data_IF_889515901405
#
_entry.id   IF_889515901405
#
_cell.length_a   1.000
_cell.length_b   1.000
_cell.length_c   1.000
_cell.angle_alpha   90.00
_cell.angle_beta   90.00
_cell.angle_gamma   90.00
#
_symmetry.space_group_name_H-M   'P 1'
#
loop_
_entity.id
_entity.type
_entity.pdbx_description
1 polymer ?
#
# COMPACT_ATOMS: atom_id res chain seq x y z
N UNK A 1 48.46 -18.34 42.69
CA UNK A 1 46.81 -18.45 42.01
C UNK A 1 46.48 -17.18 42.18
N UNK A 2 45.73 -16.84 41.27
CA UNK A 2 45.42 -15.95 40.86
C UNK A 2 44.26 -15.78 39.21
N UNK A 3 43.51 -16.41 39.00
CA UNK A 3 43.01 -16.95 37.39
C UNK A 3 41.44 -16.85 37.83
N UNK A 4 40.57 -16.99 38.68
CA UNK A 4 39.34 -17.25 39.01
C UNK A 4 38.90 -15.73 38.35
N UNK A 5 38.91 -14.80 38.63
CA UNK A 5 38.69 -12.99 38.46
C UNK A 5 38.39 -12.83 36.99
N UNK A 6 39.31 -12.69 36.05
CA UNK A 6 39.11 -12.58 34.79
C UNK A 6 38.12 -13.46 34.00
N UNK A 7 37.85 -15.10 34.28
CA UNK A 7 36.93 -15.79 33.88
C UNK A 7 35.30 -15.21 33.94
N UNK A 8 34.81 -14.83 35.68
CA UNK A 8 34.04 -14.22 35.42
C UNK A 8 33.47 -13.28 34.82
N UNK A 9 34.57 -12.33 34.96
CA UNK A 9 34.12 -10.82 34.39
C UNK A 9 33.83 -11.28 32.97
N UNK A 10 34.11 -12.11 31.77
CA UNK A 10 33.78 -12.46 30.98
C UNK A 10 32.74 -13.33 30.30
N UNK A 11 32.28 -14.35 31.01
CA UNK A 11 31.26 -14.72 30.86
C UNK A 11 29.65 -13.80 31.80
N UNK A 12 30.00 -12.58 32.40
CA UNK A 12 29.17 -11.90 32.93
C UNK A 12 28.62 -10.83 31.77
N UNK A 13 30.11 -10.34 30.52
CA UNK A 13 29.74 -9.38 29.82
C UNK A 13 29.05 -10.59 28.70
N UNK A 14 29.62 -11.58 28.03
CA UNK A 14 28.98 -12.33 27.14
C UNK A 14 27.37 -12.40 28.00
N UNK A 15 27.22 -12.92 28.74
CA UNK A 15 25.61 -13.09 29.30
C UNK A 15 24.63 -11.65 28.94
N UNK A 16 25.46 -10.46 29.56
CA UNK A 16 25.01 -9.29 29.23
C UNK A 16 24.71 -8.88 27.63
N UNK A 17 25.93 -8.98 27.01
CA UNK A 17 25.30 -9.38 25.50
C UNK A 17 24.19 -10.21 25.15
N UNK A 18 24.35 -11.28 25.45
CA UNK A 18 23.33 -12.34 24.49
C UNK A 18 21.57 -11.87 25.56
N UNK A 19 21.74 -11.29 27.14
CA UNK A 19 20.32 -10.53 27.29
C UNK A 19 19.78 -9.33 26.70
N UNK A 20 20.70 -8.12 25.89
CA UNK A 20 20.70 -7.34 25.46
C UNK A 20 20.06 -7.75 23.80
N UNK A 21 20.73 -8.40 23.20
CA UNK A 21 20.81 -9.23 22.33
C UNK A 21 18.81 -9.98 21.89
N UNK A 22 18.42 -10.72 23.06
CA UNK A 22 17.35 -11.37 23.42
C UNK A 22 15.91 -10.48 23.49
N UNK A 23 16.81 -9.16 24.38
CA UNK A 23 15.74 -8.20 24.60
C UNK A 23 15.68 -7.35 23.61
N UNK A 24 16.07 -7.53 22.27
CA UNK A 24 16.28 -6.73 21.01
C UNK A 24 15.28 -7.44 20.01
N UNK A 25 15.23 -8.32 19.86
CA UNK A 25 14.47 -9.41 19.87
C UNK A 25 13.00 -9.00 20.28
N UNK A 26 12.79 -9.36 21.16
CA UNK A 26 11.35 -9.50 21.97
C UNK A 26 10.65 -7.36 21.81
N UNK A 27 11.31 -6.52 21.24
CA UNK A 27 11.14 -5.57 21.46
C UNK A 27 9.77 -5.46 20.29
N UNK A 28 8.48 -4.19 20.95
CA UNK A 28 7.17 -4.19 20.05
C UNK A 28 7.88 -3.47 18.82
N UNK A 29 7.67 -3.96 17.42
CA UNK A 29 8.11 -3.44 16.07
C UNK A 29 6.43 -2.77 16.13
N UNK A 30 7.09 -1.54 15.53
CA UNK A 30 5.98 -0.83 14.78
C UNK A 30 6.35 -0.73 13.44
N UNK A 31 4.93 -1.14 12.28
CA UNK A 31 5.43 -1.36 10.75
C UNK A 31 4.74 -0.04 10.54
N UNK A 32 5.10 0.67 9.78
CA UNK A 32 4.65 2.21 9.51
C UNK A 32 4.35 2.13 7.64
N UNK A 33 3.03 2.07 7.13
CA UNK A 33 2.83 2.25 5.62
C UNK A 33 2.24 3.25 5.58
N UNK A 34 3.12 4.04 4.72
CA UNK A 34 2.68 5.31 3.90
C UNK A 34 1.37 4.69 2.83
N UNK A 35 0.16 5.66 2.76
CA UNK A 35 -0.54 5.54 1.61
C UNK A 35 -1.43 6.42 1.37
N UNK A 36 -2.15 6.53 0.53
CA UNK A 36 -3.24 7.41 0.05
C UNK A 36 -3.89 7.11 -0.59
N UNK A 37 -5.69 7.45 0.28
CA UNK A 37 -6.34 7.43 -0.95
C UNK A 37 -7.25 8.66 -1.07
N UNK A 38 -7.86 8.54 -2.56
CA UNK A 38 -8.18 9.66 -3.16
C UNK A 38 -9.61 9.83 -4.10
N UNK A 39 -10.50 10.91 -3.74
CA UNK A 39 -11.75 9.98 -4.04
C UNK A 39 -11.55 10.84 -5.78
N UNK A 40 -12.16 10.26 -6.28
CA UNK A 40 -12.22 10.43 -7.95
C UNK A 40 -12.88 11.46 -8.30
N UNK A 41 -13.91 11.56 -7.49
CA UNK A 41 -14.80 13.29 -7.50
C UNK A 41 -15.81 12.97 -5.93
N UNK A 42 -15.62 14.06 -5.32
CA UNK A 42 -16.39 14.44 -4.52
C UNK A 42 -17.06 16.14 -4.19
N UNK A 43 -16.29 17.25 -3.46
CA UNK A 43 -16.90 18.34 -3.48
C UNK A 43 -16.73 19.28 -4.31
N UNK A 44 -15.76 18.85 -5.59
CA UNK A 44 -15.05 18.91 -6.67
C UNK A 44 -15.05 17.90 -7.87
N UNK A 45 -14.57 18.71 -9.10
CA UNK A 45 -14.78 17.93 -10.46
C UNK A 45 -13.86 16.82 -11.17
N UNK A 46 -13.81 16.22 -11.67
CA UNK A 46 -12.88 15.24 -12.44
C UNK A 46 -11.68 16.33 -12.72
N UNK A 47 -12.10 17.21 -13.36
CA UNK A 47 -10.61 17.62 -13.50
C UNK A 47 -9.21 18.11 -12.77
N UNK A 48 -10.01 18.91 -11.74
CA UNK A 48 -9.68 19.38 -10.03
C UNK A 48 -9.08 18.14 -9.90
N UNK A 49 -9.49 16.74 -9.61
CA UNK A 49 -8.75 16.02 -9.36
C UNK A 49 -7.74 15.52 -10.13
N UNK A 50 -7.85 15.61 -11.34
CA UNK A 50 -6.62 15.05 -12.00
C UNK A 50 -5.40 16.43 -12.22
N UNK A 51 -5.86 17.43 -12.18
CA UNK A 51 -5.23 18.79 -12.26
C UNK A 51 -4.29 19.07 -10.66
N UNK A 52 -4.73 18.91 -9.78
CA UNK A 52 -4.73 18.98 -8.59
C UNK A 52 -3.91 18.21 -7.57
N UNK A 53 -5.34 16.91 -7.20
CA UNK A 53 -4.68 16.17 -6.73
C UNK A 53 -3.83 14.76 -7.17
N UNK A 54 -4.28 13.83 -8.40
CA UNK A 54 -3.27 13.75 -9.19
C UNK A 54 -1.84 13.90 -9.35
N UNK A 55 -2.16 15.26 -9.92
CA UNK A 55 -0.42 16.28 -9.43
C UNK A 55 0.17 15.76 -8.57
N UNK A 56 -0.66 16.50 -7.06
CA UNK A 56 0.28 16.50 -6.47
C UNK A 56 0.77 15.24 -5.61
N UNK A 57 -0.11 14.34 -5.92
CA UNK A 57 0.18 12.66 -4.87
C UNK A 57 1.10 12.46 -5.90
N UNK A 58 1.28 12.47 -7.03
CA UNK A 58 2.27 11.82 -7.71
C UNK A 58 3.62 12.51 -7.61
N UNK A 59 3.53 13.59 -7.68
CA UNK A 59 5.12 14.52 -7.26
C UNK A 59 5.42 15.13 -5.88
N UNK A 60 4.47 14.52 -5.11
CA UNK A 60 4.89 14.58 -3.90
C UNK A 60 5.39 12.73 -3.35
N UNK A 61 4.93 12.22 -3.69
CA UNK A 61 5.62 11.26 -3.85
C UNK A 61 7.44 10.63 -4.53
N UNK A 62 7.01 10.53 -5.58
CA UNK A 62 7.91 11.17 -6.46
C UNK A 62 9.39 11.78 -5.31
N UNK A 63 9.01 12.72 -5.09
CA UNK A 63 10.04 13.90 -4.52
C UNK A 63 10.20 13.07 -3.11
N UNK A 64 9.83 12.32 -2.34
CA UNK A 64 9.33 11.68 -0.99
C UNK A 64 10.78 10.37 -1.16
N UNK A 65 9.90 9.77 -2.50
CA UNK A 65 11.35 8.36 -2.68
C UNK A 65 12.63 9.29 -3.34
N UNK A 66 12.88 9.83 -4.04
CA UNK A 66 14.10 10.35 -4.52
C UNK A 66 15.07 10.84 -2.76
N UNK A 67 14.29 11.40 -1.96
CA UNK A 67 14.50 12.11 -0.99
C UNK A 67 15.14 11.04 0.11
N UNK A 68 14.26 9.89 0.31
CA UNK A 68 14.28 8.97 1.20
C UNK A 68 14.65 7.61 0.91
N UNK A 69 16.15 7.16 0.92
CA UNK A 69 16.15 6.00 0.31
C UNK A 69 15.14 4.65 0.87
N UNK A 70 14.65 4.27 2.04
CA UNK A 70 14.02 3.62 2.65
C UNK A 70 12.42 3.95 2.02
N UNK A 71 11.98 5.01 1.82
CA UNK A 71 10.44 5.70 1.88
C UNK A 71 9.87 4.42 0.71
N UNK A 72 8.60 4.21 0.82
CA UNK A 72 7.93 3.21 0.37
C UNK A 72 6.41 3.66 0.29
N UNK A 73 5.93 3.91 -0.98
CA UNK A 73 4.55 4.43 -1.40
C UNK A 73 3.72 3.41 -1.61
N UNK A 74 2.29 3.30 -1.22
CA UNK A 74 1.52 2.25 -1.70
C UNK A 74 -0.35 3.62 -2.20
N UNK A 75 -0.64 3.03 -3.81
CA UNK A 75 -1.32 3.94 -4.07
C UNK A 75 -2.48 2.71 -4.37
N UNK A 76 -3.98 3.43 -4.53
CA UNK A 76 -5.02 2.50 -4.98
C UNK A 76 -5.52 3.66 -6.77
N UNK A 77 -6.67 2.40 -7.15
CA UNK A 77 -7.30 3.00 -8.30
C UNK A 77 -6.71 3.26 -9.26
N UNK A 78 -6.73 1.78 -10.26
CA UNK A 78 -5.89 2.01 -11.69
C UNK A 78 -6.24 3.24 -12.46
N UNK A 79 -7.94 3.80 -12.03
CA UNK A 79 -7.91 5.15 -13.36
C UNK A 79 -7.27 5.80 -13.13
N UNK A 80 -6.78 6.39 -12.17
CA UNK A 80 -5.76 7.37 -11.16
C UNK A 80 -4.11 7.37 -12.14
N UNK A 81 -3.43 5.97 -12.06
CA UNK A 81 -2.60 5.74 -13.14
C UNK A 81 -3.06 6.05 -14.72
N UNK A 82 -3.99 5.65 -15.38
CA UNK A 82 -4.59 6.23 -16.48
C UNK A 82 -4.64 7.17 -16.59
N UNK A 83 -4.78 8.19 -15.59
CA UNK A 83 -4.92 9.56 -15.67
C UNK A 83 -3.58 9.89 -16.01
N UNK A 84 -2.70 9.73 -14.53
CA UNK A 84 -1.18 10.19 -14.95
C UNK A 84 -0.50 9.74 -16.04
N UNK A 85 -0.86 8.70 -16.58
CA UNK A 85 -0.07 8.56 -18.13
C UNK A 85 -0.28 9.13 -18.93
N UNK A 86 -1.62 9.49 -18.76
CA UNK A 86 -2.41 10.59 -19.90
C UNK A 86 -1.52 11.25 -19.91
N UNK A 87 -2.27 12.57 -18.84
CA UNK A 87 -2.11 13.81 -18.67
C UNK A 87 -0.40 14.14 -18.07
N UNK A 88 0.48 13.36 -17.53
CA UNK A 88 2.00 13.64 -16.84
C UNK A 88 2.96 12.33 -17.00
N UNK A 89 3.09 12.23 -18.66
CA UNK A 89 3.47 10.93 -19.25
C UNK A 89 5.47 10.81 -18.64
N UNK A 90 5.78 12.02 -18.31
CA UNK A 90 7.49 11.89 -18.46
C UNK A 90 7.38 11.40 -16.30
N UNK A 91 6.40 12.01 -16.01
CA UNK A 91 6.42 12.06 -14.60
C UNK A 91 5.95 10.07 -14.23
N UNK A 92 4.91 9.89 -15.23
CA UNK A 92 4.26 8.52 -15.09
C UNK A 92 5.89 7.32 -15.51
N UNK A 93 6.45 7.67 -16.24
CA UNK A 93 7.44 6.73 -17.13
C UNK A 93 9.00 6.60 -15.33
N UNK A 94 8.58 7.83 -14.48
CA UNK A 94 9.56 7.98 -13.27
C UNK A 94 8.96 7.14 -12.31
N UNK A 95 7.45 7.14 -12.32
CA UNK A 95 6.52 6.23 -11.28
C UNK A 95 6.60 5.16 -12.07
N UNK A 96 6.85 4.11 -12.90
CA UNK A 96 6.74 2.77 -13.45
C UNK A 96 8.42 2.51 -12.87
N UNK A 97 9.27 3.22 -13.01
CA UNK A 97 11.10 2.76 -12.15
C UNK A 97 10.48 2.50 -10.65
N UNK A 98 9.66 3.49 -10.43
CA UNK A 98 9.68 3.33 -8.97
C UNK A 98 8.86 1.84 -8.71
N UNK A 99 8.17 1.41 -8.98
CA UNK A 99 6.94 0.24 -9.29
C UNK A 99 8.13 -1.20 -9.16
N UNK A 100 9.31 -0.87 -10.32
CA UNK A 100 10.07 -1.65 -10.57
C UNK A 100 10.72 -2.13 -9.69
N UNK A 101 11.48 -0.96 -8.62
CA UNK A 101 12.24 -0.86 -7.69
C UNK A 101 11.80 -1.78 -6.59
N UNK A 102 10.11 -1.69 -6.00
CA UNK A 102 9.71 -1.93 -5.31
C UNK A 102 9.34 -1.35 -4.51
N UNK A 103 9.40 0.07 -4.61
CA UNK A 103 9.25 1.42 -3.84
C UNK A 103 8.06 2.09 -4.05
N UNK A 104 7.16 1.83 -4.91
CA UNK A 104 5.55 2.35 -5.40
C UNK A 104 5.03 1.21 -5.79
N UNK A 105 4.04 0.60 -4.50
CA UNK A 105 3.32 -0.22 -5.13
C UNK A 105 1.87 -0.38 -5.59
N UNK A 106 1.03 -0.76 -6.41
CA UNK A 106 -0.09 -0.86 -7.00
C UNK A 106 -1.02 -1.53 -6.08
N UNK A 107 -2.41 -0.96 -5.63
CA UNK A 107 -2.82 -1.71 -4.32
C UNK A 107 -4.12 -1.49 -4.52
N UNK A 108 -4.88 -1.94 -3.72
CA UNK A 108 -6.12 -2.07 -3.95
C UNK A 108 -7.25 -2.86 -4.82
N UNK A 109 -5.95 -3.92 -6.13
CA UNK A 109 -6.77 -4.61 -7.32
C UNK A 109 -8.13 -3.85 -8.46
N UNK A 110 -8.62 -2.68 -8.19
CA UNK A 110 -9.97 -1.91 -8.38
C UNK A 110 -9.23 -1.25 -9.50
N UNK A 111 -9.91 -0.71 -10.65
CA UNK A 111 -9.98 0.09 -11.12
C UNK A 111 -10.08 1.45 -10.42
N UNK A 112 -11.54 1.44 -10.08
CA UNK A 112 -11.62 2.73 -8.80
C UNK A 112 -12.10 2.47 -7.64
N UNK A 113 -11.82 3.21 -6.75
CA UNK A 113 -12.27 2.27 -5.26
C UNK A 113 -13.94 2.44 -5.48
N UNK A 114 -14.97 1.65 -4.80
CA UNK A 114 -15.87 1.57 -5.23
C UNK A 114 -16.88 1.56 -3.99
N UNK A 115 -18.34 1.76 -3.75
CA UNK A 115 -19.57 0.89 -3.18
C UNK A 115 -19.37 -0.54 -3.04
N UNK A 116 -19.47 -1.36 -2.10
CA UNK A 116 -19.88 -2.65 -1.80
C UNK A 116 -20.95 -3.36 -1.29
N UNK A 117 -21.88 -2.21 -1.40
CA UNK A 117 -23.35 -2.63 -0.83
C UNK A 117 -24.26 -2.64 -2.09
N UNK A 118 -23.85 -1.64 -2.60
CA UNK A 118 -25.28 -0.93 -3.83
C UNK A 118 -24.46 -1.75 -5.02
N UNK A 119 -23.74 -1.90 -5.50
CA UNK A 119 -23.55 -2.22 -6.84
C UNK A 119 -23.55 -4.24 -6.89
N UNK A 120 -23.63 -4.50 -7.92
CA UNK A 120 -23.91 -5.96 -8.33
C UNK A 120 -22.99 -6.59 -7.75
N UNK A 121 -22.31 -7.75 -7.78
CA UNK A 121 -21.50 -8.65 -7.68
C UNK A 121 -20.88 -8.61 -9.01
N UNK A 122 -21.45 -8.68 -9.64
CA UNK A 122 -20.60 -8.51 -11.51
C UNK A 122 -20.03 -7.25 -11.61
N UNK A 123 -20.48 -5.94 -11.35
CA UNK A 123 -19.97 -4.61 -11.27
C UNK A 123 -18.43 -4.95 -10.62
N UNK A 124 -18.70 -5.36 -9.12
CA UNK A 124 -17.15 -5.56 -8.11
C UNK A 124 -16.67 -6.69 -9.22
N UNK A 125 -16.81 -7.43 -9.76
CA UNK A 125 -15.63 -8.30 -10.08
C UNK A 125 -15.08 -7.61 -11.44
N UNK A 126 -15.65 -7.14 -12.65
CA UNK A 126 -15.17 -5.90 -13.52
C UNK A 126 -14.26 -4.97 -13.33
N UNK A 127 -15.21 -4.54 -12.14
CA UNK A 127 -14.07 -3.30 -11.13
C UNK A 127 -12.73 -4.23 -11.40
N UNK A 128 -12.58 -5.38 -10.49
CA UNK A 128 -11.52 -5.20 -9.80
C UNK A 128 -10.77 -6.47 -11.14
N UNK A 129 -11.63 -6.89 -12.76
CA UNK A 129 -10.80 -7.49 -13.69
C UNK A 129 -9.73 -6.32 -14.53
N UNK A 130 -10.81 -4.82 -14.48
CA UNK A 130 -10.07 -4.05 -15.12
C UNK A 130 -8.63 -3.31 -14.54
N UNK A 131 -9.17 -3.17 -12.92
CA UNK A 131 -7.78 -2.79 -12.26
C UNK A 131 -6.80 -3.88 -12.30
N UNK A 132 -7.06 -4.80 -12.08
CA UNK A 132 -5.64 -5.61 -12.53
C UNK A 132 -5.16 -5.77 -13.75
N UNK A 133 -6.30 -6.18 -15.16
CA UNK A 133 -5.74 -6.11 -15.91
C UNK A 133 -4.69 -4.43 -16.56
N UNK A 134 -5.04 -3.45 -15.89
CA UNK A 134 -4.29 -2.60 -16.46
C UNK A 134 -3.41 -2.75 -15.61
N UNK A 135 -3.01 -3.02 -13.96
CA UNK A 135 -1.95 -3.21 -13.17
C UNK A 135 -0.66 -4.38 -14.25
N UNK A 136 -0.88 -5.42 -14.28
CA UNK A 136 -0.53 -6.32 -14.97
C UNK A 136 0.06 -5.90 -16.80
N UNK A 137 -0.94 -4.83 -17.21
CA UNK A 137 -0.15 -4.62 -18.63
C UNK A 137 0.89 -3.59 -18.27
N UNK A 138 0.48 -2.52 -17.26
CA UNK A 138 1.40 -1.21 -17.74
C UNK A 138 2.73 -1.74 -16.64
N UNK A 139 2.69 -2.37 -15.36
CA UNK A 139 3.62 -2.49 -14.64
C UNK A 139 3.78 -4.13 -14.40
N UNK A 140 3.92 -5.04 -15.25
CA UNK A 140 3.58 -6.29 -14.70
C UNK A 140 3.56 -7.27 -13.65
N UNK A 141 2.80 -6.24 -12.72
CA UNK A 141 2.42 -6.72 -11.56
C UNK A 141 1.31 -7.02 -11.21
N UNK A 142 0.83 -7.52 -10.20
CA UNK A 142 -0.56 -7.33 -9.96
C UNK A 142 -0.95 -7.08 -8.14
N UNK A 143 -2.21 -6.69 -7.95
CA UNK A 143 -2.66 -5.99 -6.38
C UNK A 143 -2.85 -7.21 -5.78
N UNK A 144 -3.07 -7.98 -4.80
CA UNK A 144 -3.46 -9.10 -3.95
C UNK A 144 -4.63 -8.89 -2.83
N UNK A 145 -4.84 -7.43 -2.76
CA UNK A 145 -5.69 -6.48 -1.81
C UNK A 145 -7.18 -6.38 -2.26
N UNK A 146 -8.14 -6.01 -1.55
CA UNK A 146 -8.62 -4.82 -1.56
C UNK A 146 -8.67 -4.06 -0.61
N UNK A 147 -8.25 -2.94 -0.68
CA UNK A 147 -8.08 -1.88 -0.35
C UNK A 147 -9.51 -0.69 -0.63
N UNK A 148 -10.16 -0.65 0.39
CA UNK A 148 -11.10 0.47 0.84
C UNK A 148 -11.33 1.08 1.86
N UNK A 149 -10.38 2.01 2.40
CA UNK A 149 -10.30 2.82 3.63
C UNK A 149 -11.74 4.06 3.60
N UNK A 150 -12.66 3.94 2.88
CA UNK A 150 -13.50 5.02 3.56
C UNK A 150 -14.82 4.79 3.12
N UNK A 151 -14.72 3.19 2.94
CA UNK A 151 -15.99 2.51 2.74
C UNK A 151 -17.23 2.37 3.50
N UNK A 152 -18.47 2.86 3.71
CA UNK A 152 -19.00 2.92 4.91
C UNK A 152 -19.99 1.23 5.13
N UNK A 153 -19.63 0.67 4.82
CA UNK A 153 -20.30 -0.73 4.97
C UNK A 153 -19.59 -2.06 4.00
N UNK A 154 -19.95 -3.20 4.13
CA UNK A 154 -19.22 -4.11 3.55
C UNK A 154 -20.35 -5.27 3.52
N UNK A 155 -20.89 -5.71 1.89
CA UNK A 155 -21.69 -7.11 2.26
C UNK A 155 -20.73 -8.41 2.85
N UNK A 156 -21.38 -9.44 2.82
CA UNK A 156 -20.97 -10.85 3.34
C UNK A 156 -20.75 -11.39 2.10
N UNK A 157 -20.96 -11.03 1.01
CA UNK A 157 -20.41 -11.87 -0.39
C UNK A 157 -18.81 -11.29 -0.84
N UNK A 158 -18.41 -10.02 -0.29
CA UNK A 158 -17.49 -9.69 -0.57
C UNK A 158 -16.02 -10.73 -0.06
N UNK A 159 -15.90 -10.82 0.76
CA UNK A 159 -15.06 -12.15 0.71
C UNK A 159 -14.54 -13.74 0.04
N UNK A 160 -16.37 -13.92 -0.34
CA UNK A 160 -16.09 -14.92 -1.45
C UNK A 160 -16.02 -14.24 -3.10
N UNK A 161 -15.94 -13.08 -3.08
CA UNK A 161 -15.82 -12.16 -4.83
C UNK A 161 -14.28 -12.42 -4.60
N UNK A 162 -13.63 -11.53 -3.28
CA UNK A 162 -12.37 -11.25 -3.53
C UNK A 162 -11.65 -12.76 -3.64
N UNK A 163 -12.32 -13.72 -2.51
CA UNK A 163 -11.48 -15.01 -3.11
C UNK A 163 -11.44 -15.45 -4.14
N UNK A 164 -12.53 -15.26 -5.12
CA UNK A 164 -12.99 -15.88 -6.73
C UNK A 164 -11.81 -14.71 -7.70
N UNK A 165 -11.23 -13.72 -7.08
CA UNK A 165 -10.56 -12.69 -8.06
C UNK A 165 -9.24 -13.44 -7.52
N UNK A 166 -8.46 -14.36 -6.71
CA UNK A 166 -7.44 -14.71 -6.34
C UNK A 166 -6.65 -13.30 -5.35
N UNK A 167 -7.53 -12.88 -4.83
CA UNK A 167 -7.50 -11.69 -3.59
C UNK A 167 -7.16 -12.46 -2.58
N UNK A 168 -6.00 -12.07 -1.45
CA UNK A 168 -5.77 -12.50 -0.13
C UNK A 168 -5.59 -11.63 0.95
N UNK A 169 -5.73 -9.92 0.39
CA UNK A 169 -6.09 -9.03 1.70
C UNK A 169 -7.11 -8.27 1.69
N UNK A 170 -7.17 -7.39 2.87
CA UNK A 170 -8.21 -6.70 2.73
C UNK A 170 -8.07 -5.95 3.87
N UNK A 171 -8.21 -4.35 3.49
CA UNK A 171 -7.86 -3.28 4.61
C UNK A 171 -8.73 -2.12 4.15
N UNK A 172 -9.58 -1.74 5.68
CA UNK A 172 -10.04 -0.70 5.52
C UNK A 172 -9.94 0.19 7.09
N UNK A 173 -10.64 1.03 7.64
CA UNK A 173 -10.41 2.11 8.05
C UNK A 173 -12.22 2.16 9.25
N UNK A 174 -13.00 2.23 8.81
CA UNK A 174 -14.35 2.66 8.48
C UNK A 174 -14.85 1.34 9.57
N UNK A 175 -14.22 -0.25 9.76
CA UNK A 175 -14.91 -0.96 10.64
C UNK A 175 -15.60 -0.50 12.05
N UNK A 176 -14.38 0.45 12.70
CA UNK A 176 -14.91 0.58 13.87
C UNK A 176 -15.77 2.28 14.15
N UNK A 177 -16.28 2.97 13.26
CA UNK A 177 -16.67 4.05 13.18
C UNK A 177 -18.10 3.53 13.76
N UNK A 178 -18.55 4.54 14.79
CA UNK A 178 -19.95 3.68 15.35
C UNK A 178 -20.29 5.51 15.35
#
# INVERSE_FOLDING_TARGET
>A
MKQPVVLFASLCFLASEAMQAQNAQNSPKAYVVSDAHLDTQWNWDIQTTIQEYVWNTLNQNLFLLRKYPDYVFNFEGAVKYSWMKEYFPTRYEELKQRVKEGRWHVTGSSWDANDVLVPSAESVLRNILYGQNYYRTEFGTESTDIFLPDCFGFGWTLPSLAHHCGLIGFSSQKLGWR
#
